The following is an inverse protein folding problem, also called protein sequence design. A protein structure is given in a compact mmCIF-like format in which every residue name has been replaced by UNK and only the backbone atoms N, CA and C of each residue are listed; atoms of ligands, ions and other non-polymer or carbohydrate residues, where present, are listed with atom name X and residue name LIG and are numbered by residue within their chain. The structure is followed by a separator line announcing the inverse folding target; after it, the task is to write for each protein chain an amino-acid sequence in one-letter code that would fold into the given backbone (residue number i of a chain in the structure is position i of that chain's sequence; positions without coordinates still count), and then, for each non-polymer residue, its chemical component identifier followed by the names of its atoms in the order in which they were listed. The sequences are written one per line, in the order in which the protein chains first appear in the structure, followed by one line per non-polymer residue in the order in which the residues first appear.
data_IF_770208687596
#
_entry.id   IF_770208687596
#
_cell.length_a   1.000
_cell.length_b   1.000
_cell.length_c   1.000
_cell.angle_alpha   90.00
_cell.angle_beta   90.00
_cell.angle_gamma   90.00
#
_symmetry.space_group_name_H-M   'P 1'
#
loop_
_entity.id
_entity.type
_entity.pdbx_description
1 polymer ?
#
# COMPACT_ATOMS: atom_id res chain seq x y z
N UNK A 1 2.24 5.67 0.71
CA UNK A 1 3.38 5.72 1.67
C UNK A 1 2.34 5.76 2.90
N UNK A 2 1.72 6.34 3.18
CA UNK A 2 1.05 6.11 4.64
C UNK A 2 0.17 5.47 4.59
N UNK A 3 -0.80 5.05 3.41
CA UNK A 3 -1.25 3.66 4.27
C UNK A 3 -0.81 2.26 4.54
N UNK A 4 0.36 1.76 3.61
CA UNK A 4 1.25 1.00 3.90
C UNK A 4 2.14 0.99 5.43
N UNK A 5 2.82 2.40 5.92
CA UNK A 5 3.24 2.32 6.73
C UNK A 5 2.51 2.19 8.07
N UNK A 6 1.53 2.18 8.12
CA UNK A 6 0.30 1.69 9.16
C UNK A 6 0.12 0.29 9.25
N UNK A 7 0.05 -0.35 7.75
CA UNK A 7 0.35 -1.56 7.38
C UNK A 7 1.03 -2.26 8.32
N UNK A 8 2.49 -1.63 7.89
CA UNK A 8 3.90 -2.18 8.62
C UNK A 8 3.73 -1.78 10.02
N UNK A 9 3.16 -1.19 10.47
CA UNK A 9 3.26 -0.67 11.93
C UNK A 9 2.19 -1.70 12.30
N UNK A 10 1.04 -2.00 12.11
CA UNK A 10 0.65 -3.33 12.85
C UNK A 10 1.31 -4.35 12.56
N UNK A 11 1.74 -5.06 11.73
CA UNK A 11 2.65 -6.38 11.93
C UNK A 11 4.03 -6.07 12.65
N UNK A 12 4.29 -5.51 12.97
CA UNK A 12 5.90 -4.75 14.05
C UNK A 12 4.92 -4.67 15.12
N UNK A 13 3.76 -4.62 15.19
CA UNK A 13 3.05 -4.11 17.18
C UNK A 13 2.88 -6.20 17.42
N UNK A 14 2.32 -6.51 16.31
CA UNK A 14 2.49 -8.08 16.18
C UNK A 14 3.68 -8.78 17.31
N UNK A 15 4.87 -8.73 16.46
CA UNK A 15 5.98 -9.11 16.84
C UNK A 15 6.91 -8.39 18.40
N UNK A 16 6.57 -7.43 18.56
CA UNK A 16 6.49 -6.07 19.83
C UNK A 16 5.60 -6.99 20.98
N UNK A 17 4.40 -7.37 20.76
CA UNK A 17 3.46 -8.21 22.08
C UNK A 17 4.01 -9.51 22.06
N UNK A 18 4.89 -10.25 21.08
CA UNK A 18 5.17 -11.91 21.30
C UNK A 18 6.59 -11.17 22.30
N UNK A 19 7.32 -10.46 21.97
CA UNK A 19 8.86 -10.61 22.79
C UNK A 19 8.44 -9.61 23.99
N UNK A 20 7.54 -8.70 24.32
CA UNK A 20 6.74 -7.83 25.52
C UNK A 20 7.25 -9.12 26.65
N UNK A 21 6.42 -9.95 26.55
CA UNK A 21 6.63 -11.43 27.51
C UNK A 21 7.90 -11.18 28.03
N UNK A 22 8.94 -11.36 27.21
CA UNK A 22 10.26 -11.72 27.94
C UNK A 22 11.09 -10.52 28.56
N UNK A 23 10.57 -9.27 28.56
CA UNK A 23 10.64 -8.36 29.07
C UNK A 23 10.00 -7.97 30.23
N UNK A 24 9.17 -8.52 30.68
CA UNK A 24 8.04 -8.97 31.68
C UNK A 24 6.81 -8.29 32.00
N UNK A 25 6.21 -7.69 30.51
CA UNK A 25 4.72 -7.26 30.38
C UNK A 25 3.70 -8.33 30.67
N UNK A 26 3.03 -8.48 31.32
CA UNK A 26 1.79 -9.12 30.81
C UNK A 26 0.55 -8.75 30.26
N UNK A 27 0.65 -9.16 28.58
CA UNK A 27 -0.31 -9.27 27.70
C UNK A 27 -1.03 -9.44 27.67
N UNK A 28 -1.65 -11.23 28.55
CA UNK A 28 -2.61 -11.72 28.06
C UNK A 28 -2.55 -12.80 27.28
N UNK A 29 -0.99 -12.75 26.40
CA UNK A 29 -0.74 -13.86 25.41
C UNK A 29 -0.37 -15.27 26.20
N UNK A 30 -1.33 -16.26 25.34
CA UNK A 30 -1.16 -17.35 26.27
C UNK A 30 0.38 -18.15 25.10
N UNK A 31 1.23 -18.68 26.09
CA UNK A 31 2.53 -18.99 25.58
C UNK A 31 2.24 -20.03 24.49
N UNK A 32 3.13 -19.74 23.57
CA UNK A 32 3.01 -20.41 22.16
C UNK A 32 1.83 -20.14 21.03
N UNK A 33 1.07 -18.86 21.79
CA UNK A 33 -0.03 -18.71 20.63
C UNK A 33 0.54 -17.24 20.35
N UNK A 34 0.13 -16.87 18.33
CA UNK A 34 0.41 -16.06 18.29
C UNK A 34 -0.86 -14.99 18.53
N UNK A 35 -0.83 -13.51 18.74
CA UNK A 35 -1.38 -12.88 18.96
C UNK A 35 -2.66 -12.58 18.15
N UNK A 36 -4.10 -12.55 18.29
CA UNK A 36 -5.18 -12.28 16.91
C UNK A 36 -5.22 -10.96 16.54
N UNK A 37 -4.77 -10.91 15.63
CA UNK A 37 -5.36 -9.57 14.47
C UNK A 37 -6.52 -9.72 13.96
N UNK A 38 -7.20 -8.75 13.82
CA UNK A 38 -8.46 -7.92 13.19
C UNK A 38 -7.95 -7.25 11.59
N UNK A 39 -7.84 -7.78 10.68
CA UNK A 39 -7.66 -7.25 9.42
C UNK A 39 -8.60 -6.24 8.94
N UNK A 40 -9.79 -6.60 9.43
CA UNK A 40 -10.91 -5.45 9.22
C UNK A 40 -10.69 -4.15 9.77
N UNK A 41 -10.38 -4.49 11.30
CA UNK A 41 -10.62 -3.50 11.95
C UNK A 41 -9.28 -2.63 11.57
N UNK A 42 -8.07 -3.02 11.44
CA UNK A 42 -6.90 -2.23 10.43
C UNK A 42 -7.27 -1.57 9.36
N UNK A 43 -7.73 -2.35 8.14
CA UNK A 43 -8.13 -1.46 7.19
C UNK A 43 -9.34 -0.39 7.55
N UNK A 44 -10.31 -0.18 8.30
CA UNK A 44 -11.27 0.75 9.16
C UNK A 44 -10.38 1.69 9.44
N UNK A 45 -9.16 1.33 10.25
CA UNK A 45 -8.18 2.30 10.69
C UNK A 45 -7.75 3.17 9.47
N UNK A 46 -7.08 2.32 8.90
CA UNK A 46 -6.73 3.01 7.79
C UNK A 46 -7.21 3.99 6.82
N UNK A 47 -8.43 3.42 6.18
CA UNK A 47 -9.29 4.48 5.46
C UNK A 47 -9.78 5.72 6.02
N UNK A 48 -10.07 5.55 7.46
CA UNK A 48 -10.56 6.73 8.35
C UNK A 48 -9.71 7.44 8.48
N UNK A 49 -8.23 7.31 8.79
CA UNK A 49 -6.75 8.15 8.72
C UNK A 49 -6.32 8.74 7.17
N UNK A 50 -6.89 7.95 5.92
CA UNK A 50 -6.43 8.63 4.93
C UNK A 50 -7.70 9.66 4.23
N UNK A 51 -9.04 9.30 5.05
CA UNK A 51 -9.86 10.14 4.89
C UNK A 51 -9.82 11.50 5.70
N UNK A 52 -9.41 11.79 7.01
CA UNK A 52 -9.36 12.31 7.60
C UNK A 52 -8.24 13.65 7.02
N UNK A 53 -7.00 12.80 6.73
CA UNK A 53 -5.67 13.15 6.16
C UNK A 53 -6.56 14.12 4.41
N UNK A 54 -7.25 13.49 3.79
CA UNK A 54 -7.57 14.01 2.51
C UNK A 54 -8.68 15.82 2.76
N UNK A 55 -9.41 15.72 3.58
CA UNK A 55 -10.39 16.20 4.06
C UNK A 55 -9.62 17.57 4.63
N UNK A 56 -8.11 17.39 5.74
CA UNK A 56 -7.44 18.38 5.82
C UNK A 56 -6.59 18.84 4.76
N UNK A 57 -6.35 18.37 3.51
CA UNK A 57 -5.55 18.67 2.51
C UNK A 57 -6.71 19.63 1.63
N UNK A 58 -7.94 19.15 1.81
CA UNK A 58 -8.93 20.24 1.15
C UNK A 58 -8.95 21.39 1.71
N UNK A 59 -9.06 21.01 3.08
CA UNK A 59 -9.19 22.55 4.14
C UNK A 59 -7.81 23.14 3.77
N UNK A 60 -6.35 22.93 4.12
CA UNK A 60 -5.44 23.71 3.47
C UNK A 60 -5.72 24.52 2.32
N UNK A 61 -5.83 24.03 1.49
CA UNK A 61 -6.06 24.86 -0.07
C UNK A 61 -7.38 25.73 -0.17
N UNK A 62 -8.27 25.52 0.46
CA UNK A 62 -9.16 26.56 0.57
C UNK A 62 -8.77 27.57 1.21
N UNK A 63 -8.07 27.47 2.69
CA UNK A 63 -7.43 28.57 3.35
C UNK A 63 -6.04 29.20 2.90
N UNK A 64 -5.92 28.66 2.02
CA UNK A 64 -4.75 29.76 0.99
C UNK A 64 -5.71 30.09 -0.66
N UNK A 65 -7.27 29.93 -0.84
CA UNK A 65 -7.57 30.60 -1.76
C UNK A 65 -7.59 29.83 -3.08
N UNK A 66 -6.96 28.40 -2.84
CA UNK A 66 -6.75 27.71 -3.65
C UNK A 66 -8.25 26.81 -4.34
N UNK A 67 -8.23 27.14 -5.41
CA UNK A 67 -9.75 26.25 -6.10
C UNK A 67 -9.08 25.08 -6.12
N UNK A 68 -10.15 23.93 -5.73
CA UNK A 68 -9.94 22.78 -5.63
C UNK A 68 -11.27 21.76 -6.20
N UNK A 69 -10.36 21.32 -7.82
CA UNK A 69 -11.69 20.57 -8.63
C UNK A 69 -11.59 18.95 -8.14
N UNK A 70 -12.64 18.37 -7.74
CA UNK A 70 -12.63 16.63 -7.71
C UNK A 70 -12.86 16.10 -9.08
N UNK A 71 -11.92 16.68 -10.41
CA UNK A 71 -12.48 15.91 -11.54
C UNK A 71 -11.11 14.96 -11.96
N UNK A 72 -11.78 14.06 -13.09
CA UNK A 72 -10.48 14.16 -14.37
C UNK A 72 -10.81 14.41 -15.08
N UNK A 73 -8.86 14.89 -15.49
CA UNK A 73 -9.03 16.32 -16.63
C UNK A 73 -8.11 15.66 -17.58
N UNK A 74 -8.95 16.33 -19.17
CA UNK A 74 -7.79 15.37 -20.11
C UNK A 74 -7.74 17.07 -21.11
N UNK A 75 -6.58 16.66 -21.75
CA UNK A 75 -6.67 18.12 -22.52
C UNK A 75 -7.42 17.75 -23.81
N UNK A 76 -8.00 18.56 -24.46
CA UNK A 76 -8.80 19.26 -25.54
C UNK A 76 -8.20 19.54 -26.59
N UNK A 77 -7.55 20.36 -26.01
CA UNK A 77 -6.54 21.49 -26.81
C UNK A 77 -5.22 21.98 -25.74
N UNK A 78 -4.85 23.01 -26.58
CA UNK A 78 -3.03 23.36 -26.08
C UNK A 78 -3.25 24.43 -24.76
N UNK A 79 -4.41 24.76 -24.46
CA UNK A 79 -4.53 25.45 -23.62
C UNK A 79 -5.85 25.10 -22.43
N UNK A 80 -6.38 24.04 -22.91
CA UNK A 80 -8.01 24.07 -22.38
C UNK A 80 -8.17 22.02 -21.68
N UNK A 81 -8.58 22.14 -20.94
CA UNK A 81 -9.10 21.01 -19.67
C UNK A 81 -10.73 20.80 -20.14
N UNK A 82 -10.78 19.51 -20.59
CA UNK A 82 -12.11 18.52 -19.83
C UNK A 82 -11.89 18.01 -18.71
N UNK A 83 -12.97 18.63 -17.88
CA UNK A 83 -12.91 18.21 -16.38
C UNK A 83 -14.16 17.61 -16.03
N UNK A 84 -13.99 15.95 -15.96
CA UNK A 84 -14.91 15.35 -15.60
C UNK A 84 -15.46 14.98 -14.07
N UNK A 85 -16.27 15.20 -13.18
CA UNK A 85 -16.23 14.70 -12.02
C UNK A 85 -17.08 13.34 -11.45
N UNK A 86 -17.02 13.22 -10.66
CA UNK A 86 -17.76 12.33 -9.81
C UNK A 86 -19.19 11.94 -10.57
N UNK A 87 -19.71 12.58 -10.49
CA UNK A 87 -20.69 12.72 -10.83
C UNK A 87 -21.36 12.90 -12.00
N UNK A 88 -20.76 12.52 -13.07
CA UNK A 88 -20.18 13.31 -14.71
C UNK A 88 -20.70 14.88 -14.92
N UNK A 89 -20.62 15.60 -14.01
CA UNK A 89 -20.37 17.09 -14.19
C UNK A 89 -19.45 17.44 -15.25
N UNK A 90 -19.53 18.23 -16.18
CA UNK A 90 -18.56 18.46 -17.21
C UNK A 90 -17.95 20.25 -16.80
N UNK A 91 -16.61 20.48 -16.87
CA UNK A 91 -16.10 21.74 -16.24
C UNK A 91 -14.86 22.04 -17.34
N UNK A 92 -14.75 22.68 -18.19
CA UNK A 92 -13.94 23.33 -19.44
C UNK A 92 -13.45 24.14 -18.65
N UNK A 93 -11.74 23.95 -18.33
CA UNK A 93 -11.22 24.98 -17.80
C UNK A 93 -9.85 25.50 -19.01
N UNK A 94 -9.74 26.72 -18.77
CA UNK A 94 -8.17 27.17 -18.99
C UNK A 94 -7.17 27.61 -18.46
N UNK A 95 -5.69 27.67 -18.74
CA UNK A 95 -4.84 28.13 -18.19
C UNK A 95 -3.48 28.60 -18.46
N UNK A 96 -2.74 29.64 -18.53
CA UNK A 96 -1.47 29.43 -18.92
C UNK A 96 -0.34 29.26 -19.10
N UNK A 97 -0.66 28.10 -18.33
CA UNK A 97 0.74 27.60 -17.39
C UNK A 97 -0.11 25.94 -17.10
N UNK A 98 0.05 24.72 -17.49
CA UNK A 98 0.02 23.68 -16.85
C UNK A 98 0.91 23.30 -16.20
N UNK A 99 0.84 22.16 -15.34
CA UNK A 99 2.19 21.26 -14.61
C UNK A 99 0.81 19.95 -14.46
N UNK A 100 2.20 18.98 -15.03
CA UNK A 100 2.09 17.42 -14.99
C UNK A 100 2.35 17.12 -13.80
N UNK A 101 1.41 16.62 -13.01
CA UNK A 101 1.73 15.85 -12.02
C UNK A 101 0.97 14.63 -11.53
N UNK A 102 0.10 13.80 -12.94
CA UNK A 102 -0.40 12.40 -13.00
C UNK A 102 0.07 11.64 -11.56
N UNK A 103 1.37 11.12 -11.24
CA UNK A 103 2.09 10.40 -10.66
C UNK A 103 1.88 8.83 -11.43
N UNK A 104 2.53 7.57 -10.81
CA UNK A 104 2.67 6.26 -11.20
C UNK A 104 0.78 5.41 -10.83
N UNK A 105 1.26 4.61 -11.66
CA UNK A 105 0.13 3.60 -11.87
C UNK A 105 0.81 2.09 -11.79
N UNK A 106 -0.02 1.10 -11.29
CA UNK A 106 0.62 -0.31 -10.79
C UNK A 106 0.42 -0.60 -12.50
N UNK A 107 1.42 -1.77 -12.93
CA UNK A 107 1.66 -2.39 -13.97
C UNK A 107 1.50 -3.46 -14.14
N UNK A 108 0.11 -4.38 -14.60
CA UNK A 108 -0.10 -5.30 -14.61
C UNK A 108 0.70 -6.11 -15.94
N UNK A 109 1.54 -7.21 -15.52
CA UNK A 109 2.04 -8.30 -16.73
C UNK A 109 1.22 -8.97 -17.52
N UNK A 110 1.63 -8.54 -19.05
CA UNK A 110 0.64 -9.01 -19.95
C UNK A 110 0.62 -10.51 -20.35
N UNK A 111 -0.24 -11.30 -19.35
CA UNK A 111 -0.57 -12.40 -19.28
C UNK A 111 -1.82 -12.36 -18.82
N UNK A 112 -2.62 -13.83 -19.64
CA UNK A 112 -4.40 -14.03 -19.30
C UNK A 112 -4.76 -13.87 -18.21
N UNK A 113 -5.86 -12.96 -17.93
CA UNK A 113 -6.17 -13.21 -16.62
C UNK A 113 -5.60 -12.36 -15.38
N UNK A 114 -4.38 -11.72 -15.60
CA UNK A 114 -3.47 -10.68 -14.87
C UNK A 114 -4.26 -9.75 -14.14
N UNK A 115 -5.33 -8.72 -15.45
CA UNK A 115 -5.96 -8.05 -14.89
C UNK A 115 -7.57 -8.51 -13.76
N UNK A 116 -8.27 -9.66 -14.16
CA UNK A 116 -9.19 -10.05 -13.96
C UNK A 116 -8.94 -10.59 -12.37
N UNK A 117 -7.82 -11.32 -11.74
CA UNK A 117 -7.19 -12.42 -10.94
C UNK A 117 -7.04 -11.60 -10.03
N UNK A 118 -5.72 -10.60 -10.48
CA UNK A 118 -4.71 -9.87 -9.51
C UNK A 118 -5.17 -8.36 -8.98
N UNK A 119 -4.64 -8.79 -7.82
CA UNK A 119 -5.34 -7.53 -7.02
C UNK A 119 -3.55 -6.48 -7.26
N UNK A 120 -3.16 -5.34 -7.39
CA UNK A 120 -2.02 -4.49 -7.12
C UNK A 120 -1.77 -3.38 -5.42
N UNK A 121 -0.99 -3.58 -5.66
CA UNK A 121 -0.77 -2.47 -4.18
C UNK A 121 -1.88 -0.96 -3.84
N UNK A 122 -2.17 -0.54 -5.25
CA UNK A 122 -3.69 0.02 -4.86
C UNK A 122 -5.14 -0.39 -4.21
N UNK A 123 -5.01 -1.53 -4.59
CA UNK A 123 -6.11 -2.30 -3.81
C UNK A 123 -5.87 -3.05 -1.98
N UNK A 124 -4.54 -3.64 -1.98
CA UNK A 124 -4.46 -4.33 -0.59
C UNK A 124 -4.85 -3.26 0.12
N UNK A 125 -4.54 -2.26 0.50
CA UNK A 125 -4.84 -1.36 1.52
C UNK A 125 -6.24 -0.84 2.12
N UNK A 126 -7.41 -1.21 0.75
CA UNK A 126 -8.66 -0.85 0.94
C UNK A 126 -9.46 -2.26 1.33
N UNK A 127 -9.28 -3.36 1.05
CA UNK A 127 -9.71 -4.82 0.93
C UNK A 127 -10.11 -4.88 2.44
N UNK A 128 -11.78 -5.65 2.05
CA UNK A 128 -12.63 -5.82 3.27
C UNK A 128 -11.90 -7.21 4.10
N UNK A 129 -11.55 -8.46 3.43
CA UNK A 129 -10.89 -9.38 4.14
C UNK A 129 -9.54 -9.48 4.03
N UNK A 130 -9.02 -10.11 4.33
CA UNK A 130 -7.46 -10.68 4.63
C UNK A 130 -6.86 -11.06 2.84
N UNK A 131 -6.55 -10.97 2.19
CA UNK A 131 -5.77 -11.99 0.91
C UNK A 131 -5.93 -13.36 1.10
N UNK A 132 -5.74 -13.98 2.37
CA UNK A 132 -5.21 -15.54 2.78
C UNK A 132 -3.97 -15.58 2.60
N UNK A 133 -3.26 -16.52 1.44
CA UNK A 133 -2.53 -17.15 1.19
C UNK A 133 -2.08 -16.60 -0.33
N UNK A 134 -0.80 -15.78 -0.47
CA UNK A 134 -0.67 -14.22 -0.99
C UNK A 134 0.67 -15.05 -1.85
N UNK A 135 0.93 -14.53 -2.95
CA UNK A 135 1.74 -14.49 -4.09
C UNK A 135 1.77 -13.27 -4.18
N UNK A 136 3.14 -12.76 -4.23
CA UNK A 136 3.72 -11.71 -4.21
C UNK A 136 4.54 -11.10 -5.52
N UNK A 137 4.25 -10.78 -6.71
CA UNK A 137 4.92 -10.92 -8.04
C UNK A 137 5.74 -9.81 -8.28
N UNK A 138 6.36 -9.93 -8.21
CA UNK A 138 8.18 -8.77 -8.15
C UNK A 138 8.76 -8.84 -6.92
N UNK A 139 9.82 -8.25 -6.70
CA UNK A 139 10.81 -7.67 -5.95
C UNK A 139 11.63 -6.84 -5.60
N UNK A 140 10.79 -5.59 -6.16
CA UNK A 140 11.14 -4.21 -5.42
C UNK A 140 10.64 -3.83 -4.34
N UNK A 141 10.99 -2.65 -3.99
CA UNK A 141 10.27 -1.93 -2.57
C UNK A 141 8.85 -2.52 -1.85
N UNK A 142 8.07 -2.01 -2.61
CA UNK A 142 6.52 -2.30 -2.75
C UNK A 142 6.49 -3.51 -2.57
N UNK A 143 6.71 -4.18 -3.66
CA UNK A 143 6.45 -6.07 -3.11
C UNK A 143 7.18 -6.63 -1.95
N UNK A 144 8.22 -6.45 -1.66
CA UNK A 144 8.41 -6.82 -0.52
C UNK A 144 8.38 -6.24 1.07
N UNK A 145 7.79 -4.77 0.79
CA UNK A 145 6.77 -4.12 2.04
C UNK A 145 5.50 -4.77 2.26
N UNK A 146 5.28 -5.28 1.14
CA UNK A 146 3.61 -5.72 1.12
C UNK A 146 4.03 -7.54 1.81
N UNK A 147 5.16 -8.35 1.21
CA UNK A 147 5.15 -9.45 1.34
C UNK A 147 5.29 -9.10 2.88
N UNK A 148 6.59 -8.44 3.55
CA UNK A 148 6.59 -8.27 5.15
C UNK A 148 5.59 -8.17 5.67
N UNK A 149 4.84 -7.31 5.35
CA UNK A 149 3.25 -7.02 6.63
C UNK A 149 2.18 -8.10 6.24
N UNK A 150 2.53 -8.72 5.16
CA UNK A 150 1.19 -9.27 5.31
C UNK A 150 1.35 -10.67 5.72
N UNK A 151 2.94 -11.16 6.14
CA UNK A 151 3.16 -12.48 6.62
C UNK A 151 3.25 -12.04 8.28
N UNK A 152 3.49 -10.71 8.37
CA UNK A 152 3.69 -10.44 9.68
C UNK A 152 1.93 -10.00 10.93
N UNK A 153 1.55 -9.89 9.65
CA UNK A 153 -0.50 -10.31 10.28
C UNK A 153 -0.90 -11.59 9.96
N UNK A 154 -0.09 -12.70 9.45
CA UNK A 154 -0.39 -14.13 9.79
C UNK A 154 -0.87 -14.22 8.37
N UNK A 155 -0.55 -13.80 7.07
CA UNK A 155 -0.47 -14.80 5.83
C UNK A 155 0.01 -16.18 5.44
N UNK A 156 0.10 -16.58 4.94
CA UNK A 156 1.47 -17.31 3.88
C UNK A 156 1.83 -16.55 2.93
N UNK A 157 3.08 -16.02 2.50
CA UNK A 157 3.63 -15.67 1.36
C UNK A 157 4.47 -16.18 0.82
N UNK A 158 4.39 -16.20 -0.63
CA UNK A 158 5.23 -16.07 -1.81
C UNK A 158 5.74 -14.78 -1.78
N UNK A 159 7.11 -15.02 -2.56
CA UNK A 159 7.60 -13.71 -3.02
C UNK A 159 8.23 -14.40 -4.76
N UNK A 160 7.53 -14.09 -6.02
CA UNK A 160 7.84 -14.76 -7.15
C UNK A 160 9.23 -13.41 -7.89
N UNK A 161 9.92 -14.04 -8.39
CA UNK A 161 10.98 -12.81 -8.73
C UNK A 161 11.67 -13.35 -10.28
N UNK A 162 11.85 -12.56 -11.33
CA UNK A 162 12.81 -13.24 -12.43
C UNK A 162 13.99 -12.66 -12.27
N UNK A 163 14.52 -12.40 -11.81
CA UNK A 163 15.96 -12.21 -10.78
C UNK A 163 16.49 -11.58 -9.65
N UNK A 164 17.13 -10.96 -9.31
CA UNK A 164 17.43 -10.55 -8.28
C UNK A 164 16.61 -8.93 -7.32
N UNK A 165 16.16 -9.43 -6.27
CA UNK A 165 15.80 -8.46 -5.14
C UNK A 165 16.21 -7.23 -5.59
N UNK A 166 15.25 -6.23 -5.17
CA UNK A 166 15.69 -4.37 -5.05
C UNK A 166 17.01 -4.14 -6.08
N UNK A 167 16.56 -4.62 -7.25
CA UNK A 167 17.04 -4.16 -8.77
C UNK A 167 17.77 -2.35 -8.30
N UNK A 168 19.14 -2.06 -8.25
CA UNK A 168 19.31 -0.72 -8.20
C UNK A 168 20.02 -0.14 -6.74
N UNK A 169 19.60 -1.06 -5.82
CA UNK A 169 19.78 -0.74 -4.33
C UNK A 169 21.09 -1.78 -4.23
N UNK A 170 22.01 -1.26 -2.93
CA UNK A 170 22.86 -2.42 -2.36
C UNK A 170 23.20 -3.62 -2.61
N UNK A 171 23.72 -4.69 -3.25
CA UNK A 171 23.54 -6.08 -3.70
C UNK A 171 23.59 -6.73 -2.37
N UNK A 172 24.41 -6.26 -1.60
CA UNK A 172 24.58 -7.18 -0.26
C UNK A 172 23.73 -6.88 0.91
N UNK A 173 23.22 -5.82 0.49
CA UNK A 173 22.02 -5.42 1.48
C UNK A 173 20.47 -5.87 1.46
N UNK A 174 20.56 -5.99 -0.24
CA UNK A 174 19.50 -6.70 -0.71
C UNK A 174 19.05 -8.42 -0.31
N UNK A 175 20.55 -8.49 -0.35
CA UNK A 175 20.73 -10.54 0.05
C UNK A 175 20.03 -10.45 1.21
N UNK A 176 21.09 -9.45 2.32
CA UNK A 176 20.29 -10.07 3.69
C UNK A 176 18.83 -9.62 4.00
N UNK A 177 18.64 -8.57 3.34
CA UNK A 177 16.97 -8.20 3.60
C UNK A 177 15.95 -9.66 3.01
N UNK A 178 16.60 -10.40 1.63
CA UNK A 178 15.79 -11.70 1.72
C UNK A 178 15.69 -12.47 2.47
N UNK A 179 17.37 -12.62 2.66
CA UNK A 179 17.58 -13.88 3.63
C UNK A 179 16.81 -13.87 5.40
N UNK A 180 16.86 -12.62 5.85
CA UNK A 180 15.99 -12.46 6.43
C UNK A 180 14.24 -12.49 6.77
N UNK A 181 14.25 -12.53 5.81
CA UNK A 181 12.75 -12.66 5.45
C UNK A 181 11.85 -14.05 4.94
N UNK A 182 13.18 -14.71 4.31
CA UNK A 182 13.20 -16.41 4.28
C UNK A 182 13.16 -16.86 5.38
N UNK A 183 14.25 -16.54 6.76
CA UNK A 183 14.11 -16.67 8.01
C UNK A 183 12.96 -16.86 8.84
N UNK A 184 12.47 -15.43 8.42
CA UNK A 184 10.71 -15.18 9.07
C UNK A 184 9.81 -16.19 8.80
N UNK A 185 10.00 -16.52 7.61
CA UNK A 185 8.83 -17.44 6.82
C UNK A 185 8.24 -16.78 5.67
N UNK A 186 8.56 -16.15 5.02
CA UNK A 186 8.26 -15.90 3.40
C UNK A 186 9.05 -16.85 2.14
N UNK A 187 8.47 -17.28 1.62
CA UNK A 187 9.27 -18.35 1.02
C UNK A 187 9.81 -17.10 -0.65
N UNK A 188 10.89 -17.29 -0.93
CA UNK A 188 10.97 -16.76 -2.22
C UNK A 188 11.11 -17.94 -3.80
N UNK A 189 10.40 -17.58 -4.51
CA UNK A 189 10.28 -18.29 -5.94
C UNK A 189 11.80 -17.35 -7.08
#
# INVERSE_FOLDING_TARGET
CIPKKLMHQAALLGEAIEDAAAYGWDVGAVEGAKPKHSWERLVAAVQRHVKDLNAGNVQQLKSKEVTYYNAFASFTGERTLRCVGPGGEEITLTADAFVLAPGGRPRYPDIPGAKEHCISSDDVFGLASPPGKTLVVGASYVALECAGFLHGLGSEVAVMMRSIPLRGFDEQMAILITADMERRGVTFL
#
